data_IF_347425655015
#
_entry.id   IF_347425655015
#
_cell.length_a   1.000
_cell.length_b   1.000
_cell.length_c   1.000
_cell.angle_alpha   90.00
_cell.angle_beta   90.00
_cell.angle_gamma   90.00
#
_symmetry.space_group_name_H-M   'P 1'
#
loop_
_entity.id
_entity.type
_entity.pdbx_description
1 polymer ?
#
# COMPACT_ATOMS: atom_id res chain seq x y z
N UNK A 1 -22.94 21.40 36.89
CA UNK A 1 -22.64 20.42 35.53
C UNK A 1 -22.66 21.81 34.02
N UNK A 2 -21.49 21.45 33.43
CA UNK A 2 -20.82 21.91 32.76
C UNK A 2 -21.53 21.87 31.46
N UNK A 3 -22.02 22.75 30.74
CA UNK A 3 -23.23 22.66 29.67
C UNK A 3 -21.93 22.99 28.34
N UNK A 4 -21.55 21.57 27.93
CA UNK A 4 -21.00 21.20 26.65
C UNK A 4 -21.81 21.68 25.86
N UNK A 5 -21.65 23.14 25.10
CA UNK A 5 -22.53 23.44 23.43
C UNK A 5 -21.96 22.47 22.34
N UNK A 6 -23.15 22.91 21.42
CA UNK A 6 -22.59 22.31 20.24
C UNK A 6 -21.24 23.06 19.61
N UNK A 7 -21.33 23.92 19.65
CA UNK A 7 -20.13 24.89 19.10
C UNK A 7 -18.99 24.47 19.94
N UNK A 8 -18.81 23.98 21.18
CA UNK A 8 -17.74 23.43 21.92
C UNK A 8 -17.03 22.13 20.83
N UNK A 9 -18.01 20.78 20.84
CA UNK A 9 -17.67 19.98 20.38
C UNK A 9 -17.05 20.22 18.39
N UNK A 10 -17.85 21.02 17.98
CA UNK A 10 -17.19 21.64 17.14
C UNK A 10 -16.07 22.00 16.71
N UNK A 11 -15.43 23.05 17.50
CA UNK A 11 -14.37 23.63 17.82
C UNK A 11 -13.27 22.28 18.33
N UNK A 12 -13.46 21.03 19.13
CA UNK A 12 -13.10 20.09 19.50
C UNK A 12 -12.27 19.14 18.00
N UNK A 13 -13.38 18.76 17.29
CA UNK A 13 -13.74 18.32 15.99
C UNK A 13 -12.88 18.81 14.75
N UNK A 14 -12.62 19.84 15.16
CA UNK A 14 -11.70 21.03 14.00
C UNK A 14 -10.53 20.74 14.45
N UNK A 15 -9.82 20.59 16.10
CA UNK A 15 -9.14 20.76 16.38
C UNK A 15 -8.07 19.50 16.30
N UNK A 16 -9.41 18.27 16.46
CA UNK A 16 -8.56 16.44 16.64
C UNK A 16 -8.42 16.74 15.38
N UNK A 17 -9.17 16.90 14.14
CA UNK A 17 -8.70 17.02 12.55
C UNK A 17 -7.77 17.44 12.47
N UNK A 18 -6.97 18.92 12.78
CA UNK A 18 -5.99 19.46 12.45
C UNK A 18 -4.80 18.64 13.01
N UNK A 19 -4.82 18.38 14.31
CA UNK A 19 -4.10 17.66 15.04
C UNK A 19 -3.52 16.26 14.07
N UNK A 20 -4.36 15.42 13.46
CA UNK A 20 -4.61 14.44 12.50
C UNK A 20 -3.48 14.71 11.16
N UNK A 21 -3.81 15.93 10.99
CA UNK A 21 -3.22 16.48 9.57
C UNK A 21 -1.73 16.23 9.61
N UNK A 22 -1.61 17.33 10.96
CA UNK A 22 -0.25 17.67 11.27
C UNK A 22 0.73 16.80 10.95
N UNK A 23 1.11 15.83 11.55
CA UNK A 23 2.18 14.66 10.90
C UNK A 23 2.41 14.87 9.66
N UNK A 24 1.26 14.44 8.53
CA UNK A 24 1.20 14.04 7.14
C UNK A 24 1.66 15.73 6.44
N UNK A 25 1.44 16.73 7.29
CA UNK A 25 1.80 18.14 6.92
C UNK A 25 3.07 18.27 7.33
N UNK A 26 3.82 18.40 8.05
CA UNK A 26 4.83 17.67 8.48
C UNK A 26 6.05 17.29 7.76
N UNK A 27 5.71 16.06 6.87
CA UNK A 27 6.18 15.20 5.92
C UNK A 27 6.95 16.14 4.56
N UNK A 28 5.78 16.41 4.32
CA UNK A 28 5.66 17.30 3.32
C UNK A 28 5.97 18.63 2.88
N UNK A 29 6.02 19.62 4.27
CA UNK A 29 6.69 20.60 4.06
C UNK A 29 7.91 20.09 4.49
N UNK A 30 8.41 19.48 4.67
CA UNK A 30 10.24 19.06 5.56
C UNK A 30 10.54 18.86 4.20
N UNK A 31 9.83 18.07 3.33
CA UNK A 31 10.26 17.24 2.16
C UNK A 31 10.80 18.74 1.16
N UNK A 32 9.37 19.67 1.42
CA UNK A 32 9.64 21.02 0.34
C UNK A 32 10.54 21.86 0.48
N UNK A 33 10.99 21.99 1.66
CA UNK A 33 12.06 23.02 2.17
C UNK A 33 13.46 22.14 2.17
N UNK A 34 13.85 20.97 2.56
CA UNK A 34 15.04 20.74 3.15
C UNK A 34 15.42 18.97 1.82
N UNK A 35 14.22 19.16 1.37
CA UNK A 35 14.63 17.36 0.31
C UNK A 35 15.25 17.87 -0.56
N UNK A 36 16.26 19.02 -1.41
CA UNK A 36 17.05 18.89 -2.02
C UNK A 36 18.41 18.69 -1.34
N UNK A 37 18.60 19.33 -0.35
CA UNK A 37 19.53 19.48 0.58
C UNK A 37 19.69 18.29 1.05
N UNK A 38 19.17 17.48 1.51
CA UNK A 38 19.04 16.00 1.99
C UNK A 38 19.44 14.74 0.98
N UNK A 39 18.76 14.94 -0.25
CA UNK A 39 19.28 14.07 -1.20
C UNK A 39 20.84 14.21 -1.46
N UNK A 40 21.57 15.72 -1.60
CA UNK A 40 22.42 15.86 -2.07
C UNK A 40 23.68 15.59 -1.11
N UNK A 41 23.16 15.43 0.24
CA UNK A 41 24.05 15.32 1.38
C UNK A 41 24.11 14.00 1.23
N UNK A 42 23.24 12.73 1.13
CA UNK A 42 23.37 11.77 1.22
C UNK A 42 24.16 10.90 -0.66
N UNK A 43 23.80 11.56 -1.34
CA UNK A 43 24.79 11.09 -2.25
C UNK A 43 26.02 11.77 -2.56
N UNK A 44 26.57 12.74 -1.80
CA UNK A 44 27.64 13.23 -1.49
C UNK A 44 28.53 12.17 -0.24
N UNK A 45 27.64 11.69 0.32
CA UNK A 45 28.38 11.30 1.81
C UNK A 45 28.58 9.91 0.42
N UNK A 46 27.51 9.12 0.05
CA UNK A 46 27.68 7.64 -1.08
C UNK A 46 29.32 8.13 -2.49
N UNK A 47 28.81 9.13 -2.74
CA UNK A 47 30.62 9.94 -4.03
C UNK A 47 31.48 9.78 -2.78
N UNK A 48 31.40 10.65 -1.54
CA UNK A 48 32.96 10.64 -0.94
C UNK A 48 33.30 9.23 -0.21
N UNK A 49 32.88 8.31 0.47
CA UNK A 49 32.25 6.97 0.77
C UNK A 49 33.23 6.07 -0.29
N UNK A 50 32.40 5.30 -1.21
CA UNK A 50 32.42 4.35 -1.97
C UNK A 50 33.09 4.81 -3.72
N UNK A 51 33.02 6.30 -3.73
CA UNK A 51 33.41 7.05 -5.89
C UNK A 51 32.88 5.85 -6.28
N UNK A 52 31.61 5.46 -6.25
CA UNK A 52 31.13 4.74 -7.65
C UNK A 52 31.32 5.45 -9.24
N UNK A 53 32.20 4.54 -9.82
CA UNK A 53 32.44 4.62 -11.56
C UNK A 53 31.49 4.54 -12.17
N UNK A 54 30.26 3.05 -11.65
CA UNK A 54 29.43 2.22 -12.86
C UNK A 54 27.94 2.37 -12.41
N UNK A 55 27.15 2.04 -12.95
CA UNK A 55 25.55 1.92 -12.21
C UNK A 55 25.64 0.92 -11.19
N UNK A 56 26.05 -0.12 -11.49
CA UNK A 56 26.60 -1.27 -10.61
C UNK A 56 26.96 -0.93 -9.20
N UNK A 57 27.98 -0.01 -9.39
CA UNK A 57 28.77 0.32 -7.86
C UNK A 57 27.84 1.47 -7.28
N UNK A 58 27.33 2.09 -8.29
CA UNK A 58 26.44 3.15 -7.68
C UNK A 58 25.00 2.48 -6.90
N UNK A 59 24.14 1.41 -7.82
CA UNK A 59 23.67 0.60 -6.75
C UNK A 59 23.91 -0.25 -5.52
N UNK A 60 25.07 -0.30 -5.35
CA UNK A 60 25.98 -1.52 -4.31
C UNK A 60 26.03 -0.49 -3.32
N UNK A 61 26.33 0.79 -3.56
CA UNK A 61 26.67 1.93 -2.62
C UNK A 61 25.37 2.15 -1.96
N UNK A 62 24.58 2.57 -2.97
CA UNK A 62 23.35 3.17 -1.64
C UNK A 62 22.91 1.90 -1.55
N UNK A 63 22.82 0.63 -1.27
CA UNK A 63 22.01 -0.53 -0.67
C UNK A 63 22.92 -0.69 0.25
N UNK A 64 24.45 -0.61 0.84
CA UNK A 64 25.04 -0.51 1.79
C UNK A 64 25.06 1.14 2.54
N UNK A 65 24.88 1.89 2.27
CA UNK A 65 24.77 3.26 2.83
C UNK A 65 23.43 2.68 3.72
N UNK A 66 22.22 2.76 3.06
CA UNK A 66 20.93 2.59 3.12
C UNK A 66 21.27 1.68 4.30
N UNK A 67 21.64 0.01 4.37
CA UNK A 67 21.97 -0.76 4.94
C UNK A 67 22.49 -0.31 6.93
N UNK A 68 23.74 0.56 6.65
CA UNK A 68 24.56 1.20 7.48
C UNK A 68 24.14 2.25 8.03
N UNK A 69 23.06 2.89 7.65
CA UNK A 69 22.31 4.26 7.92
C UNK A 69 20.51 3.84 8.67
N UNK A 70 19.96 3.43 8.19
CA UNK A 70 18.57 3.46 8.69
C UNK A 70 18.38 1.80 9.36
N UNK A 71 17.64 2.62 10.40
CA UNK A 71 16.74 1.40 11.45
C UNK A 71 16.20 0.86 10.96
N UNK A 72 15.89 -0.79 10.71
CA UNK A 72 15.07 -1.87 10.62
C UNK A 72 14.00 -1.85 11.46
N UNK A 73 12.89 -1.64 11.07
CA UNK A 73 11.61 -0.94 11.72
C UNK A 73 10.70 -1.99 11.96
N UNK A 74 10.96 -3.51 11.29
CA UNK A 74 10.25 -4.54 11.39
C UNK A 74 10.86 -5.04 12.87
N UNK A 75 12.81 -4.57 13.34
CA UNK A 75 12.45 -5.27 14.46
C UNK A 75 12.49 -4.64 15.73
N UNK A 76 11.87 -3.28 15.73
CA UNK A 76 10.79 -2.53 16.99
C UNK A 76 9.90 -2.74 17.00
N UNK A 77 8.54 -3.59 16.05
CA UNK A 77 7.50 -3.35 16.09
C UNK A 77 6.80 -4.41 16.86
N UNK A 78 7.94 -5.17 17.94
CA UNK A 78 7.25 -6.61 18.63
C UNK A 78 5.73 -6.58 18.31
N UNK A 79 5.14 -7.01 16.92
CA UNK A 79 3.81 -7.18 16.74
C UNK A 79 2.77 -6.30 17.18
N UNK A 80 3.18 -5.04 17.72
CA UNK A 80 1.97 -4.19 17.80
C UNK A 80 1.86 -3.48 16.18
N UNK A 81 0.47 -4.11 15.55
CA UNK A 81 -0.08 -3.50 14.64
C UNK A 81 -0.24 -2.30 14.08
N UNK A 82 -0.86 -1.56 15.45
CA UNK A 82 -0.75 0.09 15.29
C UNK A 82 0.55 0.94 14.95
N UNK A 83 1.23 0.77 15.67
CA UNK A 83 2.72 1.06 15.66
C UNK A 83 3.33 1.30 14.40
N UNK A 84 2.86 0.22 13.22
CA UNK A 84 3.34 -0.20 12.31
C UNK A 84 3.51 1.03 11.32
N UNK A 85 2.51 1.95 11.55
CA UNK A 85 2.19 2.99 10.50
C UNK A 85 2.63 4.64 10.97
N UNK A 86 3.10 4.59 12.35
CA UNK A 86 3.12 5.89 12.96
C UNK A 86 3.92 5.55 14.09
N UNK A 87 4.93 5.95 14.75
CA UNK A 87 5.40 6.00 15.77
C UNK A 87 6.75 7.18 16.28
N UNK A 88 7.34 7.40 17.72
CA UNK A 88 7.95 7.79 17.66
C UNK A 88 9.37 6.77 18.45
N UNK A 89 10.43 6.64 18.03
CA UNK A 89 11.36 5.48 18.64
C UNK A 89 12.72 6.54 19.23
N UNK A 90 13.27 6.09 20.38
CA UNK A 90 14.44 6.65 20.54
C UNK A 90 15.73 5.74 19.91
N UNK A 91 16.48 6.18 18.87
CA UNK A 91 17.51 5.47 18.75
C UNK A 91 18.67 6.63 18.65
N UNK A 92 19.55 5.61 19.64
CA UNK A 92 21.04 6.22 20.47
C UNK A 92 20.65 7.42 20.79
N UNK A 93 19.72 7.76 21.71
CA UNK A 93 19.65 9.32 22.02
C UNK A 93 18.66 9.61 21.43
N UNK A 94 18.50 9.97 20.27
CA UNK A 94 17.34 10.70 19.04
C UNK A 94 16.61 10.05 19.36
N UNK A 95 15.50 10.96 19.59
CA UNK A 95 13.78 10.60 19.68
C UNK A 95 13.33 10.79 17.39
N UNK A 96 12.87 10.10 16.89
CA UNK A 96 12.95 9.62 15.45
C UNK A 96 11.06 9.56 14.95
N UNK A 97 10.53 10.08 15.05
CA UNK A 97 9.38 10.11 13.82
C UNK A 97 9.58 9.56 12.74
N UNK A 98 8.71 8.21 12.84
CA UNK A 98 8.32 7.10 11.38
C UNK A 98 6.66 7.21 11.52
N UNK A 99 7.06 7.45 10.14
CA UNK A 99 5.66 7.49 9.30
C UNK A 99 5.93 7.26 8.09
N UNK A 100 5.13 5.96 7.95
CA UNK A 100 5.24 5.10 6.44
C UNK A 100 4.54 5.40 5.53
N UNK A 101 5.19 5.02 4.44
CA UNK A 101 4.69 5.92 2.95
C UNK A 101 5.03 7.79 2.94
N UNK A 102 6.12 7.76 3.82
CA UNK A 102 6.19 9.25 3.34
C UNK A 102 7.38 9.61 2.26
N UNK A 103 7.17 10.51 1.71
CA UNK A 103 8.30 11.19 0.76
C UNK A 103 9.41 10.73 1.00
N UNK A 104 10.53 9.99 -0.09
CA UNK A 104 11.63 9.13 0.24
C UNK A 104 12.69 10.38 0.88
N UNK A 105 12.87 11.74 0.75
CA UNK A 105 13.35 12.40 1.51
C UNK A 105 13.18 12.87 3.14
N UNK A 106 12.39 12.68 3.39
CA UNK A 106 11.78 12.06 4.73
C UNK A 106 11.94 10.64 5.42
N UNK A 107 12.03 9.54 4.46
CA UNK A 107 12.84 8.06 5.21
C UNK A 107 14.48 8.59 5.15
N UNK A 108 15.13 9.65 3.99
CA UNK A 108 16.75 9.63 4.06
C UNK A 108 16.95 10.26 5.54
N UNK A 109 15.88 11.66 5.97
CA UNK A 109 16.33 12.48 7.14
C UNK A 109 15.90 11.19 8.18
N UNK A 110 15.18 10.80 8.33
CA UNK A 110 14.51 9.84 9.18
C UNK A 110 15.41 8.31 9.87
N UNK A 111 15.57 7.89 8.92
CA UNK A 111 17.08 7.06 8.93
C UNK A 111 15.96 5.72 9.42
N UNK A 112 15.00 5.37 8.85
CA UNK A 112 13.94 4.29 9.46
C UNK A 112 13.06 3.94 8.49
N UNK A 113 13.28 2.50 8.29
CA UNK A 113 12.55 1.51 7.19
C UNK A 113 12.07 0.29 7.12
N UNK A 114 10.95 -0.27 6.60
CA UNK A 114 10.77 -1.05 6.40
C UNK A 114 11.04 -1.41 4.83
N UNK A 115 10.68 -2.98 4.31
CA UNK A 115 11.07 -2.99 2.40
C UNK A 115 10.65 -2.10 1.57
N UNK A 116 9.25 -1.73 2.19
CA UNK A 116 8.86 -0.35 1.20
C UNK A 116 9.37 0.74 1.08
N UNK A 117 10.14 1.42 2.52
CA UNK A 117 10.86 2.48 2.84
C UNK A 117 12.32 2.59 2.08
N UNK A 118 13.18 1.27 2.21
CA UNK A 118 14.09 0.71 1.64
C UNK A 118 13.92 0.85 -0.04
N UNK A 119 13.12 0.62 -0.49
CA UNK A 119 13.19 0.16 -1.83
C UNK A 119 12.33 1.85 -2.74
N UNK A 120 11.31 2.82 -1.60
CA UNK A 120 11.43 3.85 -2.52
C UNK A 120 12.65 4.95 -2.42
N UNK A 121 13.67 4.89 -0.95
CA UNK A 121 14.70 5.48 -1.07
C UNK A 121 15.82 5.13 -2.11
N UNK A 122 15.98 3.56 -2.46
CA UNK A 122 17.04 3.19 -3.38
C UNK A 122 16.46 3.81 -4.58
N UNK A 123 15.16 3.71 -4.90
CA UNK A 123 14.21 4.13 -6.40
C UNK A 123 14.52 5.74 -6.64
N UNK A 124 14.08 6.05 -5.52
CA UNK A 124 14.38 7.81 -5.27
C UNK A 124 15.58 8.04 -5.78
N UNK A 125 16.99 7.60 -5.12
CA UNK A 125 18.25 8.15 -5.15
C UNK A 125 18.83 7.82 -6.80
N UNK A 126 18.71 6.26 -6.95
CA UNK A 126 19.08 5.95 -8.54
C UNK A 126 18.60 7.07 -9.57
N UNK A 127 16.85 7.15 -9.21
CA UNK A 127 16.12 8.07 -10.65
C UNK A 127 17.33 9.62 -10.58
N UNK A 128 17.65 9.87 -9.21
CA UNK A 128 18.41 11.31 -8.90
C UNK A 128 19.13 11.11 -9.54
N UNK A 129 20.41 10.10 -9.66
CA UNK A 129 21.58 9.86 -10.43
C UNK A 129 21.39 9.58 -11.89
N UNK A 130 20.09 9.98 -12.88
CA UNK A 130 19.93 9.57 -13.97
C UNK A 130 19.77 8.20 -14.60
N UNK A 131 19.08 7.39 -13.55
CA UNK A 131 19.10 6.16 -14.06
C UNK A 131 17.73 5.51 -13.68
N UNK A 132 16.89 5.30 -14.83
CA UNK A 132 15.09 4.68 -14.28
C UNK A 132 14.90 3.71 -13.75
N UNK A 133 13.94 4.03 -12.80
CA UNK A 133 14.00 2.83 -11.93
C UNK A 133 12.60 3.05 -10.85
N UNK A 134 12.14 1.95 -10.78
CA UNK A 134 10.54 1.91 -10.22
C UNK A 134 10.77 0.94 -8.83
N UNK A 135 9.73 1.05 -7.76
CA UNK A 135 9.10 -0.13 -7.22
C UNK A 135 8.52 -1.23 -7.46
N UNK A 136 8.76 -2.14 -6.67
CA UNK A 136 7.61 -3.36 -6.86
C UNK A 136 7.44 -3.64 -6.09
N UNK A 137 6.15 -4.29 -5.94
CA UNK A 137 5.09 -4.62 -5.14
C UNK A 137 4.76 -5.88 -5.26
N UNK A 138 4.54 -7.08 -4.46
CA UNK A 138 4.11 -8.03 -4.06
C UNK A 138 2.73 -8.37 -2.80
N UNK A 139 1.82 -7.45 -3.37
CA UNK A 139 0.66 -6.96 -2.04
C UNK A 139 -0.08 -8.02 -1.29
N UNK A 140 -0.02 -9.64 -1.79
CA UNK A 140 -0.52 -10.86 -1.47
C UNK A 140 0.66 -11.70 -0.19
N UNK A 141 1.99 -11.29 -0.69
CA UNK A 141 3.28 -11.48 0.41
C UNK A 141 4.07 -10.51 1.54
N UNK A 142 3.36 -9.46 1.21
CA UNK A 142 3.43 -8.41 1.97
C UNK A 142 4.99 -7.93 2.15
N UNK A 143 5.56 -8.19 0.40
CA UNK A 143 7.09 -7.74 0.05
C UNK A 143 7.48 -6.45 -1.32
N UNK A 144 8.12 -5.87 -1.03
CA UNK A 144 8.47 -5.29 -1.97
C UNK A 144 10.39 -4.72 -1.98
N UNK A 145 10.51 -4.55 -3.53
CA UNK A 145 11.78 -4.59 -3.67
C UNK A 145 11.91 -3.16 -5.14
N UNK A 146 13.25 -3.08 -5.64
CA UNK A 146 13.07 -1.91 -6.35
C UNK A 146 14.22 -2.59 -7.31
N UNK A 147 13.61 -1.52 -8.66
CA UNK A 147 14.39 -2.30 -10.13
C UNK A 147 14.81 -0.85 -10.47
N UNK A 148 15.90 -1.07 -11.50
CA UNK A 148 16.09 -0.06 -11.81
C UNK A 148 16.90 -0.27 -13.76
N UNK A 149 16.88 -0.07 -14.45
CA UNK A 149 17.13 0.02 -15.81
C UNK A 149 18.25 0.45 -16.78
N UNK A 150 19.26 -0.21 -17.52
CA UNK A 150 20.66 0.69 -18.43
C UNK A 150 20.81 -0.22 -19.45
N UNK A 151 20.53 1.01 -20.62
CA UNK A 151 20.28 0.19 -21.74
C UNK A 151 19.33 -0.59 -22.67
N UNK A 152 18.17 -0.83 -21.74
CA UNK A 152 17.16 -1.19 -22.18
C UNK A 152 17.61 -2.81 -20.83
N UNK A 153 18.42 -3.06 -20.39
CA UNK A 153 18.26 -4.02 -19.60
C UNK A 153 18.32 -3.88 -18.33
N UNK A 154 17.31 -4.77 -17.56
CA UNK A 154 16.24 -4.44 -16.14
C UNK A 154 17.54 -5.38 -15.10
N UNK A 155 17.21 -4.40 -13.79
CA UNK A 155 18.63 -4.82 -12.95
C UNK A 155 17.27 -4.81 -11.44
N UNK A 156 17.76 -6.04 -10.97
CA UNK A 156 16.50 -6.21 -9.71
C UNK A 156 17.49 -6.15 -8.16
N UNK A 157 16.82 -5.48 -7.51
CA UNK A 157 17.56 -5.21 -6.21
C UNK A 157 16.74 -5.21 -4.81
N UNK A 158 16.72 -5.74 -3.97
CA UNK A 158 16.44 -5.57 -2.41
C UNK A 158 17.20 -5.30 -1.47
N UNK A 159 17.31 -3.45 -0.98
CA UNK A 159 17.68 -2.77 -0.15
C UNK A 159 17.78 -2.99 0.73
N UNK A 160 16.99 -4.15 1.69
CA UNK A 160 16.36 -3.96 2.54
C UNK A 160 17.29 -5.12 3.57
N UNK A 161 18.46 -5.85 2.40
CA UNK A 161 19.42 -6.54 2.75
C UNK A 161 20.70 -6.50 2.10
N UNK A 162 21.72 -6.15 2.69
CA UNK A 162 22.88 -6.44 2.62
C UNK A 162 23.81 -7.34 1.92
N UNK A 163 22.68 -8.29 1.50
CA UNK A 163 22.90 -9.07 0.72
C UNK A 163 22.85 -9.46 -0.36
N UNK A 164 23.60 -8.79 -1.79
CA UNK A 164 23.09 -9.08 -3.37
C UNK A 164 22.27 -10.16 -3.78
N UNK A 165 22.12 -11.10 -3.14
CA UNK A 165 21.76 -12.36 -3.77
C UNK A 165 19.97 -12.80 -2.79
N UNK A 166 19.31 -11.97 -2.58
CA UNK A 166 17.81 -12.53 -2.52
C UNK A 166 17.38 -12.39 -3.94
N UNK A 167 17.31 -13.62 -4.21
CA UNK A 167 16.92 -13.96 -5.70
C UNK A 167 15.79 -13.70 -5.82
N UNK A 168 15.01 -12.84 -5.79
CA UNK A 168 13.56 -12.44 -5.89
C UNK A 168 13.11 -13.26 -7.11
N UNK A 169 13.64 -13.26 -8.45
CA UNK A 169 13.03 -13.60 -8.89
C UNK A 169 12.79 -14.95 -9.39
N UNK A 170 13.96 -15.77 -8.64
CA UNK A 170 13.86 -17.09 -8.05
C UNK A 170 12.35 -17.29 -7.56
N UNK A 171 12.25 -16.64 -6.46
CA UNK A 171 11.03 -16.83 -5.21
C UNK A 171 9.73 -16.80 -6.74
N UNK A 172 9.88 -15.52 -7.25
CA UNK A 172 8.55 -15.62 -8.32
C UNK A 172 8.59 -16.94 -8.86
N UNK A 173 9.96 -17.44 -9.66
CA UNK A 173 9.95 -18.47 -10.70
C UNK A 173 9.73 -19.98 -9.89
N UNK A 174 9.79 -19.91 -8.76
CA UNK A 174 9.77 -21.24 -7.44
C UNK A 174 8.15 -21.04 -7.32
N UNK A 175 7.23 -20.30 -7.85
CA UNK A 175 5.54 -19.96 -8.09
C UNK A 175 4.95 -19.59 -6.28
N UNK A 176 6.07 -18.39 -5.72
CA UNK A 176 5.36 -18.54 -4.38
C UNK A 176 4.59 -17.08 -4.74
N UNK A 177 4.86 -16.07 -5.42
CA UNK A 177 3.99 -14.91 -5.85
C UNK A 177 3.03 -14.80 -6.47
N UNK A 178 2.06 -14.30 -6.01
CA UNK A 178 0.20 -14.17 -6.17
C UNK A 178 0.67 -13.38 -7.71
N UNK A 179 0.91 -12.28 -7.45
CA UNK A 179 0.88 -10.95 -8.19
C UNK A 179 1.85 -9.92 -8.17
N UNK A 180 2.67 -9.36 -9.04
CA UNK A 180 3.35 -8.23 -9.01
C UNK A 180 2.50 -7.05 -9.64
N UNK A 181 2.94 -5.82 -9.05
CA UNK A 181 3.21 -4.72 -9.18
C UNK A 181 4.19 -3.59 -9.62
N UNK A 182 4.47 -3.00 -10.44
CA UNK A 182 4.98 -1.56 -10.33
C UNK A 182 4.49 -0.72 -10.02
N UNK A 183 4.95 0.24 -8.77
CA UNK A 183 4.75 1.37 -8.64
C UNK A 183 5.54 2.33 -8.82
N UNK A 184 5.07 3.46 -9.35
CA UNK A 184 5.68 5.40 -9.52
C UNK A 184 5.89 5.44 -7.91
N UNK A 185 6.83 6.26 -7.44
CA UNK A 185 7.07 6.60 -6.29
C UNK A 185 6.37 7.87 -6.49
N UNK A 186 6.15 8.55 -7.66
CA UNK A 186 5.81 10.11 -7.30
C UNK A 186 4.40 9.65 -7.54
N UNK A 187 3.58 8.50 -7.63
CA UNK A 187 2.20 8.56 -8.46
C UNK A 187 1.55 7.50 -7.61
N UNK A 188 1.89 6.84 -6.69
CA UNK A 188 0.93 5.52 -5.98
C UNK A 188 -0.49 5.11 -6.42
N UNK A 189 -1.03 6.14 -7.44
CA UNK A 189 -2.19 4.96 -8.48
C UNK A 189 -1.82 4.95 -9.52
N UNK A 190 -0.66 4.90 -10.30
CA UNK A 190 0.01 4.45 -11.19
C UNK A 190 0.55 2.71 -10.67
N UNK A 191 -0.31 1.96 -11.14
CA UNK A 191 0.19 0.70 -11.11
C UNK A 191 -0.31 -0.64 -12.02
N UNK A 192 1.30 -0.90 -12.41
CA UNK A 192 1.35 -1.60 -13.59
C UNK A 192 1.51 -3.11 -13.06
N UNK A 193 0.67 -4.26 -13.67
CA UNK A 193 1.07 -5.69 -13.91
C UNK A 193 1.90 -5.87 -14.13
N UNK A 194 3.09 -6.35 -13.96
CA UNK A 194 4.38 -6.65 -14.38
C UNK A 194 4.86 -8.26 -13.74
N UNK A 195 3.49 -8.91 -13.43
CA UNK A 195 4.26 -10.35 -13.13
C UNK A 195 4.22 -11.69 -14.06
N UNK A 196 3.80 -11.52 -15.12
CA UNK A 196 4.74 -11.93 -16.14
C UNK A 196 6.42 -11.70 -16.46
N UNK A 197 6.83 -11.01 -15.81
CA UNK A 197 7.66 -10.34 -16.13
C UNK A 197 9.08 -11.47 -14.75
N UNK A 198 8.32 -12.31 -14.09
CA UNK A 198 8.81 -13.12 -12.80
C UNK A 198 8.32 -14.53 -12.71
N UNK A 199 7.14 -14.57 -12.57
CA UNK A 199 6.37 -16.08 -12.94
C UNK A 199 5.40 -16.09 -14.20
N UNK A 200 5.15 -17.07 -14.68
CA UNK A 200 3.84 -17.78 -15.88
C UNK A 200 2.37 -17.29 -14.83
N UNK A 201 1.34 -16.85 -15.30
CA UNK A 201 0.23 -17.33 -14.79
C UNK A 201 -0.96 -17.94 -15.32
N UNK A 202 -1.73 -18.05 -14.88
CA UNK A 202 -3.24 -18.50 -15.18
C UNK A 202 -4.16 -17.23 -15.26
N UNK A 203 -5.18 -17.37 -15.51
CA UNK A 203 -6.51 -16.31 -16.00
C UNK A 203 -7.71 -16.75 -14.72
N UNK A 204 -8.14 -16.00 -14.39
CA UNK A 204 -9.16 -15.76 -13.51
C UNK A 204 -10.31 -14.84 -14.19
N UNK A 205 -11.32 -15.41 -14.52
CA UNK A 205 -13.00 -14.27 -14.92
C UNK A 205 -13.64 -14.57 -13.70
N UNK A 206 -14.21 -13.60 -13.01
CA UNK A 206 -15.20 -13.54 -11.88
C UNK A 206 -16.23 -12.76 -12.77
N UNK A 207 -17.16 -13.52 -12.76
CA UNK A 207 -18.97 -12.98 -13.08
C UNK A 207 -19.88 -12.97 -12.43
N UNK A 208 -20.53 -11.69 -11.89
CA UNK A 208 -21.54 -11.62 -10.89
C UNK A 208 -22.74 -11.30 -11.71
N UNK A 209 -23.89 -12.33 -10.80
CA UNK A 209 -25.41 -11.91 -11.59
C UNK A 209 -26.22 -11.63 -10.41
N UNK A 210 -27.33 -11.33 -10.70
CA UNK A 210 -28.53 -10.79 -9.68
C UNK A 210 -29.80 -11.20 -10.29
N UNK A 211 -30.39 -12.06 -10.06
CA UNK A 211 -30.86 -12.78 -10.92
C UNK A 211 -30.63 -13.10 -12.40
N UNK A 212 -30.08 -13.87 -12.51
CA UNK A 212 -29.19 -13.61 -13.91
C UNK A 212 -28.93 -12.70 -14.68
N UNK A 213 -29.27 -11.42 -14.20
CA UNK A 213 -29.01 -10.14 -14.81
C UNK A 213 -27.74 -9.67 -14.40
N UNK A 214 -26.39 -9.79 -14.88
CA UNK A 214 -25.30 -9.12 -14.95
C UNK A 214 -25.02 -7.96 -14.45
N UNK A 215 -24.12 -7.86 -13.40
CA UNK A 215 -24.11 -6.88 -12.38
C UNK A 215 -22.56 -6.13 -12.01
N UNK A 216 -22.81 -4.85 -13.23
CA UNK A 216 -21.87 -4.17 -13.41
C UNK A 216 -21.17 -2.87 -12.06
N UNK A 217 -20.13 -2.45 -12.25
CA UNK A 217 -19.82 -1.93 -10.96
C UNK A 217 -19.66 -2.30 -9.27
N UNK A 218 -19.65 -4.04 -9.42
CA UNK A 218 -19.16 -4.24 -8.05
C UNK A 218 -17.49 -4.56 -8.18
N UNK A 219 -17.15 -4.20 -6.82
CA UNK A 219 -15.97 -4.42 -6.58
C UNK A 219 -16.10 -6.01 -6.22
N UNK A 220 -14.40 -6.56 -6.48
CA UNK A 220 -14.31 -7.75 -6.50
C UNK A 220 -12.60 -8.11 -6.09
N UNK A 221 -12.32 -8.45 -5.00
CA UNK A 221 -10.93 -8.47 -4.25
C UNK A 221 -10.50 -9.83 -4.07
N UNK A 222 -9.21 -9.61 -4.54
CA UNK A 222 -8.56 -10.81 -4.31
C UNK A 222 -7.94 -11.22 -3.53
N UNK A 223 -7.84 -12.20 -2.51
CA UNK A 223 -6.92 -12.47 -1.20
C UNK A 223 -6.06 -13.57 -1.33
N UNK A 224 -4.37 -13.45 -0.83
CA UNK A 224 -3.71 -14.79 -0.39
C UNK A 224 -4.03 -15.03 0.85
N UNK A 225 -3.80 -16.45 0.80
CA UNK A 225 -3.63 -16.95 2.27
C UNK A 225 -2.58 -17.40 2.80
N UNK A 226 -1.37 -16.93 2.04
CA UNK A 226 -0.27 -17.83 2.15
C UNK A 226 0.42 -17.56 3.48
N UNK A 227 0.55 -15.88 3.94
CA UNK A 227 1.09 -15.36 5.04
C UNK A 227 0.58 -15.95 6.16
N UNK A 228 -0.90 -16.43 6.57
CA UNK A 228 -1.22 -17.19 7.22
C UNK A 228 -0.64 -17.86 8.13
N UNK A 229 -0.05 -19.09 7.09
CA UNK A 229 0.52 -20.06 7.43
C UNK A 229 1.81 -20.02 7.69
N UNK A 230 2.79 -18.87 7.21
CA UNK A 230 3.94 -18.84 7.29
C UNK A 230 4.52 -17.54 8.31
N UNK A 231 3.61 -17.01 8.71
CA UNK A 231 4.19 -15.50 9.66
C UNK A 231 2.99 -15.49 10.43
N UNK A 232 2.96 -16.05 11.73
CA UNK A 232 1.92 -15.51 12.71
C UNK A 232 1.45 -14.36 13.14
N UNK A 233 2.47 -13.30 12.31
CA UNK A 233 1.93 -11.73 12.54
C UNK A 233 0.27 -11.66 11.67
N UNK A 234 0.26 -12.45 10.87
CA UNK A 234 -1.00 -12.23 9.51
C UNK A 234 -2.22 -12.85 10.48
N UNK A 235 -3.01 -12.22 10.67
CA UNK A 235 -4.34 -12.79 11.42
C UNK A 235 -5.68 -13.03 10.16
N UNK A 236 -5.28 -12.17 9.04
CA UNK A 236 -6.18 -12.36 7.97
C UNK A 236 -5.61 -12.42 6.72
N UNK A 237 -6.05 -13.05 5.46
CA UNK A 237 -5.52 -13.46 4.17
C UNK A 237 -5.52 -11.81 3.41
N UNK A 238 -4.31 -11.55 2.89
CA UNK A 238 -3.72 -10.51 2.50
C UNK A 238 -4.31 -10.03 0.91
N UNK A 239 -4.84 -8.93 0.47
CA UNK A 239 -5.16 -8.05 -0.52
C UNK A 239 -4.32 -8.49 -1.46
N UNK A 240 -4.40 -9.27 -2.45
CA UNK A 240 -3.63 -9.44 -3.95
C UNK A 240 -3.14 -8.02 -4.46
N UNK A 241 -5.01 -7.79 -5.23
CA UNK A 241 -5.83 -6.68 -6.35
C UNK A 241 -6.50 -6.75 -6.02
N UNK A 242 -7.26 -6.13 -6.84
CA UNK A 242 -8.89 -5.75 -7.35
C UNK A 242 -9.31 -4.95 -8.17
N UNK A 243 -10.37 -5.23 -8.45
CA UNK A 243 -10.76 -4.55 -10.01
C UNK A 243 -12.16 -4.85 -9.81
N UNK A 244 -13.10 -3.57 -10.64
CA UNK A 244 -14.60 -3.68 -10.57
C UNK A 244 -14.77 -4.20 -11.86
N UNK A 245 -15.94 -4.58 -11.66
CA UNK A 245 -17.26 -5.63 -12.85
C UNK A 245 -17.24 -4.50 -13.81
N UNK A 246 -17.29 -5.06 -15.29
CA UNK A 246 -17.61 -3.96 -16.42
C UNK A 246 -19.28 -4.66 -16.53
N UNK A 247 -19.27 -3.64 -17.61
CA UNK A 247 -21.24 -3.96 -17.81
C UNK A 247 -21.49 -5.28 -18.28
N UNK A 248 -20.65 -6.24 -18.43
CA UNK A 248 -21.30 -7.93 -18.59
C UNK A 248 -21.08 -8.09 -17.16
N UNK A 249 -21.05 -7.45 -15.89
CA UNK A 249 -20.87 -8.45 -15.22
C UNK A 249 -19.41 -9.08 -14.32
N UNK A 250 -18.84 -8.56 -15.71
CA UNK A 250 -17.55 -9.99 -15.71
C UNK A 250 -16.15 -8.54 -14.93
N UNK A 251 -15.03 -9.58 -14.50
CA UNK A 251 -14.20 -8.70 -14.76
C UNK A 251 -12.64 -10.03 -14.83
N UNK A 252 -11.60 -9.53 -15.06
CA UNK A 252 -10.52 -10.57 -15.46
C UNK A 252 -9.34 -10.63 -14.63
N UNK A 253 -8.50 -11.35 -13.89
CA UNK A 253 -7.25 -10.98 -13.33
C UNK A 253 -6.47 -12.28 -14.23
N UNK A 254 -5.23 -11.66 -13.53
CA UNK A 254 -3.65 -12.65 -14.27
C UNK A 254 -2.53 -12.75 -12.85
N UNK A 255 -2.80 -13.85 -12.62
CA UNK A 255 -2.61 -14.25 -10.93
C UNK A 255 -1.54 -15.68 -11.51
N UNK A 256 -0.66 -16.19 -9.95
CA UNK A 256 0.32 -17.09 -9.97
C UNK A 256 -0.66 -18.40 -9.69
N UNK A 257 0.20 -19.30 -9.55
CA UNK A 257 -0.69 -20.83 -9.25
C UNK A 257 -0.16 -20.64 -7.86
N UNK A 258 -1.78 -20.93 -7.45
CA UNK A 258 -2.39 -21.01 -6.35
C UNK A 258 -3.42 -21.22 -5.80
N UNK A 259 -4.49 -21.78 -4.56
CA UNK A 259 -5.27 -21.24 -3.86
C UNK A 259 -5.68 -19.63 -3.71
N UNK A 260 -6.62 -18.80 -4.06
CA UNK A 260 -7.01 -17.80 -3.41
C UNK A 260 -8.67 -17.43 -2.90
N UNK A 261 -8.71 -16.61 -2.01
CA UNK A 261 -10.13 -16.05 -1.52
C UNK A 261 -10.22 -15.29 -2.78
N UNK A 262 -11.85 -15.53 -3.06
CA UNK A 262 -12.24 -14.12 -4.20
C UNK A 262 -13.30 -13.69 -3.18
N UNK A 263 -12.79 -12.41 -2.88
CA UNK A 263 -14.31 -11.80 -2.26
C UNK A 263 -15.07 -10.72 -3.23
N UNK A 264 -16.38 -10.60 -3.45
CA UNK A 264 -17.19 -9.70 -4.40
C UNK A 264 -17.72 -8.89 -2.98
N UNK A 265 -17.40 -7.54 -3.02
CA UNK A 265 -17.99 -6.46 -2.04
C UNK A 265 -19.19 -5.56 -2.62
N UNK A 266 -20.22 -5.99 -2.13
CA UNK A 266 -21.57 -5.16 -2.86
C UNK A 266 -21.96 -4.24 -1.88
N UNK A 267 -21.78 -3.34 -2.07
CA UNK A 267 -21.95 -1.18 -1.30
C UNK A 267 -23.38 -1.36 -1.28
N UNK A 268 -24.23 -1.46 -0.04
CA UNK A 268 -25.02 -1.19 0.37
C UNK A 268 -25.57 0.34 0.99
N UNK A 269 -26.00 1.32 1.28
CA UNK A 269 -26.24 2.06 1.99
C UNK A 269 -25.57 2.43 3.35
N UNK A 270 -25.46 1.60 3.92
CA UNK A 270 -25.12 1.57 5.51
C UNK A 270 -24.19 0.45 5.96
N UNK A 271 -24.17 -0.64 4.64
CA UNK A 271 -23.17 -1.89 4.80
C UNK A 271 -22.95 -2.69 4.03
N UNK A 272 -21.51 -2.96 4.35
CA UNK A 272 -21.10 -3.74 2.66
C UNK A 272 -21.47 -4.88 3.15
N UNK A 273 -21.32 -6.05 1.88
CA UNK A 273 -21.92 -7.43 1.93
C UNK A 273 -20.99 -7.72 1.44
N UNK A 274 -20.19 -8.79 2.02
CA UNK A 274 -19.10 -9.80 0.73
C UNK A 274 -19.78 -11.28 1.24
N UNK A 275 -19.22 -11.82 -0.45
CA UNK A 275 -19.68 -13.03 -1.21
C UNK A 275 -18.14 -13.71 -0.97
N UNK A 276 -18.12 -14.89 -0.50
CA UNK A 276 -16.76 -15.53 -0.53
C UNK A 276 -16.65 -16.72 -1.17
N UNK A 277 -15.57 -17.03 -1.72
CA UNK A 277 -15.08 -18.24 -2.81
C UNK A 277 -14.29 -18.72 -2.54
N UNK A 278 -13.34 -19.81 -2.91
CA UNK A 278 -11.89 -20.10 -3.15
C UNK A 278 -12.05 -20.38 -4.59
N UNK A 279 -10.85 -20.75 -5.17
CA UNK A 279 -10.44 -20.70 -6.48
C UNK A 279 -8.45 -21.17 -6.60
N UNK A 280 -8.96 -22.26 -7.46
CA UNK A 280 -7.49 -22.66 -7.14
C UNK A 280 -6.99 -22.29 -8.82
N UNK A 281 -5.88 -21.43 -9.07
CA UNK A 281 -5.46 -21.35 -10.53
C UNK A 281 -4.10 -21.92 -10.80
N UNK A 282 -4.04 -21.86 -11.63
CA UNK A 282 -2.88 -23.10 -12.58
C UNK A 282 -1.73 -22.22 -13.50
N UNK A 283 -0.55 -22.09 -13.44
CA UNK A 283 -0.28 -21.14 -14.74
C UNK A 283 -0.70 -21.95 -16.39
N UNK A 284 -1.08 -21.18 -17.69
CA UNK A 284 -1.81 -21.45 -18.30
C UNK A 284 -3.01 -21.66 -18.80
N UNK A 285 -3.41 -22.13 -17.43
CA UNK A 285 -5.20 -22.08 -17.49
C UNK A 285 -6.19 -20.93 -17.37
N UNK A 286 -7.30 -21.26 -17.77
CA UNK A 286 -8.43 -20.24 -17.95
C UNK A 286 -8.72 -20.98 -16.38
N UNK A 287 -9.09 -20.23 -15.36
CA UNK A 287 -10.47 -20.18 -14.40
C UNK A 287 -11.27 -19.18 -14.56
N UNK A 288 -12.83 -19.91 -14.03
CA UNK A 288 -13.94 -19.03 -13.78
C UNK A 288 -14.87 -19.38 -12.69
N UNK A 289 -14.83 -18.53 -11.83
CA UNK A 289 -15.86 -18.13 -10.69
C UNK A 289 -17.13 -17.52 -10.77
N UNK A 290 -18.21 -17.99 -10.58
CA UNK A 290 -19.10 -17.29 -10.72
C UNK A 290 -19.96 -16.82 -9.42
N UNK A 291 -20.51 -15.98 -9.37
CA UNK A 291 -21.64 -15.17 -8.17
C UNK A 291 -22.85 -14.97 -8.70
N UNK A 292 -23.51 -15.26 -7.76
CA UNK A 292 -24.75 -15.20 -8.23
C UNK A 292 -25.75 -14.40 -6.52
N UNK A 293 -25.52 -13.19 -6.70
CA UNK A 293 -25.94 -12.11 -4.96
C UNK A 293 -27.24 -12.50 -4.50
N UNK A 294 -28.11 -12.96 -5.29
CA UNK A 294 -29.27 -14.08 -4.64
C UNK A 294 -29.36 -14.92 -4.04
N UNK A 295 -28.62 -15.56 -4.30
CA UNK A 295 -28.57 -16.98 -3.84
C UNK A 295 -27.47 -17.32 -2.88
N UNK A 296 -26.26 -16.94 -3.24
CA UNK A 296 -25.02 -17.01 -2.98
C UNK A 296 -24.86 -16.51 -0.92
N UNK A 297 -23.88 -17.18 -0.34
CA UNK A 297 -24.32 -16.91 1.10
C UNK A 297 -23.14 -15.49 1.05
N UNK A 298 -24.21 -14.97 2.31
CA UNK A 298 -23.57 -13.82 2.26
C UNK A 298 -22.83 -12.94 4.13
N UNK A 299 -21.91 -12.42 4.12
CA UNK A 299 -21.36 -12.30 5.53
C UNK A 299 -21.39 -10.62 5.26
N UNK A 300 -21.76 -9.71 6.64
CA UNK A 300 -21.46 -8.49 6.56
C UNK A 300 -20.45 -8.22 6.52
N UNK A 301 -19.46 -7.41 6.12
CA UNK A 301 -17.79 -6.91 5.45
C UNK A 301 -17.39 -6.76 7.51
N UNK A 302 -16.61 -7.26 7.68
CA UNK A 302 -16.14 -6.97 9.20
C UNK A 302 -15.40 -5.45 8.81
N UNK A 303 -16.37 -4.09 9.77
CA UNK A 303 -15.31 -3.16 10.03
C UNK A 303 -15.40 -2.36 8.89
N UNK A 304 -16.15 -1.70 8.13
CA UNK A 304 -16.52 -0.51 7.62
C UNK A 304 -17.46 0.09 7.96
N UNK A 305 -17.86 0.66 9.21
CA UNK A 305 -19.02 1.90 9.76
C UNK A 305 -18.19 2.43 8.88
N UNK A 306 -17.78 2.88 7.82
CA UNK A 306 -17.33 4.00 7.05
C UNK A 306 -16.77 5.48 7.96
N UNK A 307 -16.26 5.93 9.01
CA UNK A 307 -16.77 6.83 9.72
C UNK A 307 -16.77 7.89 9.48
N UNK A 308 -16.44 8.12 8.09
CA UNK A 308 -16.34 9.71 7.11
C UNK A 308 -17.56 9.06 6.67
N UNK A 309 -18.63 7.92 6.27
CA UNK A 309 -20.02 8.27 5.65
C UNK A 309 -20.55 8.28 7.40
N UNK A 310 -20.32 7.54 8.06
CA UNK A 310 -20.89 7.84 9.54
C UNK A 310 -21.03 10.16 9.85
N UNK A 311 -20.27 9.96 9.28
CA UNK A 311 -19.85 11.63 9.78
C UNK A 311 -20.73 12.76 8.51
N UNK A 312 -20.76 11.93 7.33
CA UNK A 312 -21.96 12.86 6.09
C UNK A 312 -22.99 13.00 6.87
N UNK A 313 -23.83 11.65 7.18
CA UNK A 313 -24.86 11.16 7.58
C UNK A 313 -25.59 12.03 8.80
N UNK A 314 -24.26 11.75 9.63
CA UNK A 314 -24.50 12.81 10.84
C UNK A 314 -24.25 14.41 10.28
N UNK A 315 -23.50 14.36 9.50
CA UNK A 315 -23.38 16.20 9.27
C UNK A 315 -24.48 16.91 8.47
N UNK A 316 -25.35 15.66 7.84
CA UNK A 316 -26.06 16.03 6.07
C UNK A 316 -27.57 16.59 7.77
N UNK A 317 -27.37 15.03 8.30
CA UNK A 317 -28.61 14.85 9.05
C UNK A 317 -28.99 16.57 10.19
N UNK A 318 -27.00 17.07 10.65
CA UNK A 318 -27.33 18.31 11.44
C UNK A 318 -27.15 19.01 10.83
N UNK A 319 -27.18 19.47 9.58
CA UNK A 319 -27.59 20.53 8.31
C UNK A 319 -28.89 20.61 8.11
N UNK A 320 -29.71 19.42 7.68
CA UNK A 320 -30.98 19.23 7.65
C UNK A 320 -32.11 19.85 8.87
N UNK A 321 -31.35 19.13 10.23
CA UNK A 321 -31.82 19.89 11.13
C UNK A 321 -31.48 21.52 12.33
N UNK A 322 -30.41 22.02 11.38
CA UNK A 322 -30.23 23.10 11.46
C UNK A 322 -30.53 24.26 10.63
N UNK A 323 -30.88 23.59 9.32
CA UNK A 323 -31.17 24.76 8.18
C UNK A 323 -32.03 26.24 8.79
N UNK A 324 -33.19 25.58 9.49
CA UNK A 324 -33.90 26.85 9.87
C UNK A 324 -33.36 28.01 10.39
N UNK A 325 -32.41 27.25 11.80
CA UNK A 325 -31.65 28.28 12.60
C UNK A 325 -30.41 29.28 11.17
N UNK A 326 -29.75 28.46 10.69
CA UNK A 326 -28.95 28.52 9.36
C UNK A 326 -29.48 30.10 8.10
N UNK A 327 -30.65 29.80 8.33
CA UNK A 327 -31.98 30.79 7.47
C UNK A 327 -31.59 32.13 7.90
N UNK A 328 -32.00 31.99 9.00
CA UNK A 328 -31.98 33.27 10.16
C UNK A 328 -30.81 34.26 9.85
N UNK A 329 -29.94 33.62 9.96
CA UNK A 329 -28.52 34.54 10.26
C UNK A 329 -28.00 34.23 8.45
N UNK A 330 -28.56 34.18 7.64
CA UNK A 330 -28.16 34.31 6.33
C UNK A 330 -29.18 35.80 5.87
N UNK A 331 -30.28 35.67 6.54
CA UNK A 331 -31.17 37.13 6.14
C UNK A 331 -31.06 38.35 7.57
#
# INVERSE_FOLDING_TARGET
MVKITLKTIMISAVIVFLLMLLPMGIMYTYDWIYGEKITNDVLTSIQNDKNPQTHKELAAAIIDWECTNFEPMWTRNNGNTTLKKLGVFNIDGNYRLFLRNGPATWILYNKMACCGEYANAFVYLMNKSGYESRIVHVPGEDHVWAEYFVDGEKYVVEPSHNNSQMNTTKRGAEGQWSYVESVDPNNLSDKVDVSDEYFGCGNLTVSIYNNENPVKDVNVVIKSGLLLNLDSRYTDPKEVTNKTTDENGSVNFKLGEKTYIVDVVDHYYLRDWVYSKNVTISVGNNSELRYNLDKDTRKPYPNYINFIKLFDVVGVGFMVLNWKKIKVLLN
#
